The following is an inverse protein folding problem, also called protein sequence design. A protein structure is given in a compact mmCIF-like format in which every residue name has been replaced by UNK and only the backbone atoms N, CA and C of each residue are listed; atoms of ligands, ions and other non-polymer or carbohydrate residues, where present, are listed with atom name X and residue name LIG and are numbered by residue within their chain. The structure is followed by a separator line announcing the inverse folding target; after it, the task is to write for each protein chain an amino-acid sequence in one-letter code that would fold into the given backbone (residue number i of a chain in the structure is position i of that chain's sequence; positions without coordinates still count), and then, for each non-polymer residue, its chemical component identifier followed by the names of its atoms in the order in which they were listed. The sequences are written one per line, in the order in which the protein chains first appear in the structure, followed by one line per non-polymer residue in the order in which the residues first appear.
data_IF_999208571166
#
_entry.id   IF_999208571166
#
_cell.length_a   1.000
_cell.length_b   1.000
_cell.length_c   1.000
_cell.angle_alpha   90.00
_cell.angle_beta   90.00
_cell.angle_gamma   90.00
#
_symmetry.space_group_name_H-M   'P 1'
#
loop_
_entity.id
_entity.type
_entity.pdbx_description
1 polymer ?
#
# COMPACT_ATOMS: atom_id res chain seq x y z
N UNK A 1 13.01 6.51 13.30
CA UNK A 1 12.71 5.59 12.13
C UNK A 1 11.46 5.51 12.09
N UNK A 2 10.90 5.34 10.96
CA UNK A 2 9.65 4.29 10.80
C UNK A 2 9.94 3.70 9.73
N UNK A 3 8.99 2.82 9.44
CA UNK A 3 8.91 1.72 8.15
C UNK A 3 7.10 2.23 7.26
N UNK A 4 6.99 1.64 6.38
CA UNK A 4 5.82 1.46 5.43
C UNK A 4 5.59 0.19 5.30
N UNK A 5 4.79 -0.49 5.39
CA UNK A 5 4.48 -2.08 4.81
C UNK A 5 3.17 -1.37 3.84
N UNK A 6 3.79 -1.60 2.54
CA UNK A 6 2.78 -1.56 1.37
C UNK A 6 2.25 -2.87 1.22
N UNK A 7 0.58 -3.26 0.76
CA UNK A 7 0.03 -4.54 -0.08
C UNK A 7 0.27 -4.21 -1.25
N UNK A 8 -0.44 -5.09 -1.93
CA UNK A 8 -0.67 -5.23 -3.41
C UNK A 8 -1.15 -3.27 -3.98
N UNK A 9 0.77 -3.04 -4.50
CA UNK A 9 0.46 -1.62 -5.40
C UNK A 9 0.70 -2.03 -6.88
N UNK A 10 -0.42 -1.25 -7.76
CA UNK A 10 0.02 -1.03 -9.39
C UNK A 10 1.14 0.01 -9.69
N UNK A 11 2.51 -0.85 -9.58
CA UNK A 11 3.66 -0.09 -9.41
C UNK A 11 4.15 -0.37 -11.01
N UNK A 12 3.79 -1.57 -12.16
CA UNK A 12 3.84 -1.75 -13.26
C UNK A 12 3.11 -2.12 -13.82
N UNK A 13 2.67 -1.37 -14.49
CA UNK A 13 1.16 -1.76 -15.62
C UNK A 13 1.22 -3.11 -16.56
N UNK A 14 2.45 -3.32 -16.62
CA UNK A 14 2.81 -4.67 -17.47
C UNK A 14 3.45 -5.60 -17.11
N UNK A 15 3.28 -5.61 -15.31
CA UNK A 15 3.86 -6.74 -14.41
C UNK A 15 3.13 -8.45 -14.68
N UNK A 16 3.72 -9.23 -15.32
CA UNK A 16 3.87 -10.54 -15.31
C UNK A 16 2.58 -11.01 -14.64
N UNK A 17 2.13 -10.51 -13.04
CA UNK A 17 1.41 -11.02 -12.19
C UNK A 17 -0.24 -10.77 -12.50
N UNK A 18 0.10 -9.47 -12.90
CA UNK A 18 -1.25 -8.69 -13.25
C UNK A 18 -2.22 -9.96 -14.32
N UNK A 19 -1.43 -10.55 -15.36
CA UNK A 19 -2.28 -11.33 -16.18
C UNK A 19 -2.47 -12.78 -15.66
N UNK A 20 -2.16 -12.70 -14.87
CA UNK A 20 -2.11 -14.12 -13.73
C UNK A 20 -3.64 -14.32 -13.42
N UNK A 21 -4.31 -15.78 -13.91
CA UNK A 21 -6.05 -15.59 -13.60
C UNK A 21 -6.29 -15.58 -12.53
N UNK A 22 -7.20 -14.69 -12.51
CA UNK A 22 -7.76 -14.57 -10.93
C UNK A 22 -6.83 -13.44 -9.85
N UNK A 23 -5.65 -13.31 -10.28
CA UNK A 23 -4.52 -12.72 -9.50
C UNK A 23 -5.00 -10.83 -9.28
N UNK A 24 -5.20 -9.97 -10.06
CA UNK A 24 -6.30 -9.05 -10.02
C UNK A 24 -7.26 -8.77 -9.44
N UNK A 25 -8.63 -9.56 -9.38
CA UNK A 25 -9.62 -10.37 -8.59
C UNK A 25 -9.18 -10.39 -7.02
N UNK A 26 -8.09 -11.57 -6.74
CA UNK A 26 -7.83 -11.86 -5.80
C UNK A 26 -7.30 -10.81 -4.70
N UNK A 27 -6.78 -10.06 -5.36
CA UNK A 27 -5.90 -8.75 -4.45
C UNK A 27 -6.63 -7.87 -4.72
N UNK A 28 -8.22 -6.97 -5.39
CA UNK A 28 -9.19 -6.29 -5.06
C UNK A 28 -10.14 -7.03 -4.05
N UNK A 29 -10.25 -8.27 -3.79
CA UNK A 29 -10.99 -8.72 -2.97
C UNK A 29 -10.63 -8.69 -1.24
N UNK A 30 -9.26 -8.58 -1.63
CA UNK A 30 -8.80 -8.69 0.26
C UNK A 30 -8.39 -7.28 0.75
N UNK A 31 -8.23 -6.44 -0.56
CA UNK A 31 -8.60 -4.79 -0.05
C UNK A 31 -10.41 -4.10 0.53
N UNK A 32 -9.99 -4.11 1.59
CA UNK A 32 -11.21 -3.10 2.12
C UNK A 32 -11.81 -2.04 1.89
N UNK A 33 -10.54 -1.40 0.49
CA UNK A 33 -11.07 -0.32 -0.47
C UNK A 33 -11.55 -0.74 -1.36
N UNK A 34 -11.65 -2.61 -1.81
CA UNK A 34 -12.18 -2.75 -2.96
C UNK A 34 -11.62 -2.37 -4.53
N UNK A 35 -10.07 -2.31 -4.38
CA UNK A 35 -8.84 -1.98 -5.50
C UNK A 35 -7.71 -2.17 -5.00
N UNK A 36 -6.86 -2.30 -5.95
CA UNK A 36 -5.59 -2.60 -6.03
C UNK A 36 -4.69 -0.81 -5.53
N UNK A 37 -3.73 -0.90 -4.02
CA UNK A 37 -3.36 0.29 -4.40
C UNK A 37 -2.50 0.91 -5.39
N UNK A 38 -2.15 2.51 -5.21
CA UNK A 38 -1.00 3.04 -6.26
C UNK A 38 -0.48 3.66 -5.57
N UNK A 39 0.89 3.71 -6.56
CA UNK A 39 1.79 4.43 -5.71
C UNK A 39 1.61 5.61 -4.71
N UNK A 40 0.95 6.63 -5.55
CA UNK A 40 0.43 7.32 -5.09
C UNK A 40 -0.06 7.59 -3.14
N UNK A 41 -0.88 6.21 -3.41
CA UNK A 41 -1.54 5.99 -1.76
C UNK A 41 -0.06 5.67 -1.05
N UNK A 42 1.00 5.54 -0.97
CA UNK A 42 2.27 4.94 -0.44
C UNK A 42 2.22 6.43 -0.08
N UNK A 43 3.18 6.80 -1.33
CA UNK A 43 3.52 8.54 -1.58
C UNK A 43 2.84 9.83 -0.22
N UNK A 44 1.80 9.24 -0.21
CA UNK A 44 0.84 10.43 0.62
C UNK A 44 1.51 9.87 2.17
N UNK A 45 1.16 8.74 2.22
CA UNK A 45 1.48 8.08 4.11
C UNK A 45 3.18 8.57 4.38
N UNK A 46 4.00 8.36 3.34
CA UNK A 46 5.12 8.76 3.59
C UNK A 46 5.33 10.37 3.45
N UNK A 47 4.82 11.09 2.96
CA UNK A 47 4.71 12.86 3.02
C UNK A 47 4.18 13.14 4.62
N UNK A 48 3.06 12.46 4.69
CA UNK A 48 2.79 12.28 6.22
C UNK A 48 3.41 12.48 7.69
N UNK A 49 4.45 11.11 7.36
CA UNK A 49 5.42 10.49 8.24
C UNK A 49 6.79 11.53 8.28
N UNK A 50 6.79 11.82 7.23
CA UNK A 50 8.62 12.67 6.73
C UNK A 50 8.07 13.92 6.95
N UNK A 51 7.23 14.45 6.95
CA UNK A 51 6.42 16.03 6.84
C UNK A 51 6.17 16.33 8.78
N UNK A 52 5.75 17.28 9.08
CA UNK A 52 5.74 18.10 10.32
C UNK A 52 4.74 17.58 11.24
N UNK A 53 3.54 17.15 10.45
CA UNK A 53 2.22 16.00 11.28
C UNK A 53 2.75 14.82 11.96
N UNK A 54 3.94 14.18 11.36
CA UNK A 54 4.80 13.35 11.66
C UNK A 54 5.65 13.01 12.45
N UNK A 55 6.06 14.43 13.31
CA UNK A 55 7.12 14.36 14.03
C UNK A 55 7.66 14.29 15.49
N UNK A 56 6.34 13.64 15.52
CA UNK A 56 6.74 12.46 17.19
C UNK A 56 6.37 11.19 16.90
N UNK A 57 5.93 10.83 15.65
CA UNK A 57 5.68 9.46 15.58
C UNK A 57 6.97 8.80 15.34
N UNK A 58 7.81 7.48 16.24
CA UNK A 58 8.87 6.92 15.77
C UNK A 58 8.64 5.67 15.93
N UNK A 59 9.47 4.89 15.54
CA UNK A 59 9.50 3.27 15.98
C UNK A 59 8.17 2.58 15.74
N UNK A 60 7.50 3.37 14.79
CA UNK A 60 6.52 2.34 14.02
C UNK A 60 6.64 1.76 12.57
N UNK A 61 5.99 0.59 12.21
CA UNK A 61 5.71 0.09 11.70
C UNK A 61 4.24 0.54 10.60
N UNK A 62 3.78 1.19 9.35
CA UNK A 62 2.54 1.22 9.65
C UNK A 62 2.26 0.54 8.25
N UNK A 63 1.26 -0.01 8.26
CA UNK A 63 0.20 -0.85 7.58
C UNK A 63 -0.39 0.04 6.57
N UNK A 64 0.06 -0.26 5.24
CA UNK A 64 -0.44 0.48 3.90
C UNK A 64 -1.14 -0.50 2.78
N UNK A 65 -1.79 -1.81 3.21
CA UNK A 65 -2.26 -2.83 2.75
C UNK A 65 -2.91 -2.48 1.98
N UNK A 66 -4.06 -1.66 1.95
CA UNK A 66 -5.30 -1.37 1.96
C UNK A 66 -6.64 -2.33 2.74
N UNK A 67 -6.09 -2.76 4.03
CA UNK A 67 -6.74 -3.56 5.16
C UNK A 67 -6.74 -5.32 4.72
N UNK A 68 -5.62 -5.47 3.74
CA UNK A 68 -5.53 -7.10 3.32
C UNK A 68 -4.35 -7.82 3.84
N UNK A 69 -4.25 -7.22 5.37
CA UNK A 69 -2.99 -8.47 6.19
C UNK A 69 -4.06 -7.54 7.30
N UNK A 70 -4.79 -7.28 7.32
CA UNK A 70 -5.98 -7.94 8.85
C UNK A 70 -6.96 -8.99 8.91
#
# INVERSE_FOLDING_TARGET
MNSVAPGTIGTDPDADWIDAPGACDGAVQVSAFDRIGTPEDIADVISFLAGYRGHWVTGQTIDTTGGSSL
#
